data_IF_704772862418
#
_entry.id   IF_704772862418
#
_cell.length_a   1.000
_cell.length_b   1.000
_cell.length_c   1.000
_cell.angle_alpha   90.00
_cell.angle_beta   90.00
_cell.angle_gamma   90.00
#
_symmetry.space_group_name_H-M   'P 1'
#
loop_
_entity.id
_entity.type
_entity.pdbx_description
1 polymer ?
2 non-polymer ?
3 water ?
#
# COMPACT_ATOMS: atom_id res chain seq x y z
N UNK A 4 17.55 1.47 10.70
CA UNK A 4 17.07 2.43 11.75
C UNK A 4 15.53 2.38 12.05
N UNK A 5 14.67 2.45 11.02
CA UNK A 5 13.20 2.20 11.19
C UNK A 5 12.90 0.72 11.22
N UNK A 6 11.95 0.34 12.05
CA UNK A 6 11.64 -1.06 12.25
C UNK A 6 10.87 -1.68 11.08
N UNK A 7 9.94 -0.92 10.51
CA UNK A 7 9.12 -1.40 9.41
C UNK A 7 9.22 -0.42 8.25
N UNK A 8 9.28 -0.92 7.03
CA UNK A 8 9.47 -0.12 5.83
C UNK A 8 8.53 -0.61 4.73
N UNK A 9 7.81 0.32 4.12
CA UNK A 9 6.91 -0.03 3.05
C UNK A 9 7.46 0.49 1.73
N UNK A 10 7.58 -0.38 0.73
CA UNK A 10 8.01 0.01 -0.62
C UNK A 10 6.88 -0.11 -1.63
N UNK A 11 6.90 0.81 -2.59
CA UNK A 11 5.95 0.84 -3.67
C UNK A 11 6.76 0.91 -4.96
N UNK A 12 6.29 0.12 -5.91
CA UNK A 12 6.80 0.03 -7.27
C UNK A 12 5.58 0.17 -8.18
N UNK A 13 5.62 1.12 -9.11
CA UNK A 13 4.50 1.38 -10.03
C UNK A 13 5.02 1.12 -11.42
N UNK A 14 4.32 0.27 -12.16
CA UNK A 14 4.81 -0.19 -13.45
C UNK A 14 3.71 0.00 -14.47
N UNK A 15 3.98 0.82 -15.48
CA UNK A 15 3.03 1.05 -16.57
C UNK A 15 3.00 -0.17 -17.45
N UNK A 16 1.81 -0.72 -17.64
CA UNK A 16 1.62 -1.82 -18.57
C UNK A 16 0.76 -1.33 -19.75
N UNK A 17 0.63 -2.17 -20.78
CA UNK A 17 -0.26 -1.84 -21.88
C UNK A 17 -1.68 -1.43 -21.45
N UNK A 18 -2.43 -2.37 -20.87
CA UNK A 18 -3.84 -2.12 -20.51
C UNK A 18 -4.06 -1.44 -19.10
N UNK A 19 -3.01 -1.21 -18.32
CA UNK A 19 -3.18 -0.87 -16.89
C UNK A 19 -1.88 -0.43 -16.23
N UNK A 20 -1.98 0.02 -14.97
CA UNK A 20 -0.80 0.33 -14.15
C UNK A 20 -0.79 -0.65 -12.98
N UNK A 21 0.36 -1.24 -12.69
CA UNK A 21 0.48 -2.22 -11.60
C UNK A 21 1.28 -1.67 -10.44
N UNK A 22 0.81 -1.92 -9.23
CA UNK A 22 1.50 -1.48 -8.02
C UNK A 22 1.88 -2.67 -7.19
N UNK A 23 3.18 -2.81 -6.94
CA UNK A 23 3.72 -3.86 -6.11
C UNK A 23 4.25 -3.21 -4.86
N UNK A 24 3.87 -3.78 -3.75
CA UNK A 24 4.25 -3.29 -2.45
C UNK A 24 4.91 -4.40 -1.65
N UNK A 25 5.75 -3.98 -0.73
CA UNK A 25 6.29 -4.90 0.24
C UNK A 25 6.44 -4.18 1.58
N UNK A 26 5.75 -4.70 2.59
CA UNK A 26 5.91 -4.24 3.94
C UNK A 26 6.96 -5.14 4.62
N UNK A 27 8.07 -4.56 5.00
CA UNK A 27 9.24 -5.29 5.46
C UNK A 27 9.52 -5.04 6.95
N UNK A 28 9.66 -6.10 7.74
CA UNK A 28 10.08 -5.98 9.16
C UNK A 28 11.58 -6.07 9.12
N UNK A 29 12.22 -4.92 9.33
CA UNK A 29 13.68 -4.83 9.44
C UNK A 29 14.24 -4.86 10.86
N UNK A 30 13.39 -4.99 11.87
CA UNK A 30 13.84 -5.07 13.24
C UNK A 30 14.37 -6.48 13.56
N UNK A 31 14.95 -6.62 14.75
CA UNK A 31 15.37 -7.91 15.27
C UNK A 31 14.23 -8.66 15.96
N UNK A 32 13.05 -8.05 16.00
CA UNK A 32 11.93 -8.65 16.72
C UNK A 32 10.69 -8.86 15.85
N UNK A 33 9.87 -9.80 16.28
CA UNK A 33 8.59 -10.04 15.65
C UNK A 33 7.66 -8.88 16.04
N UNK A 34 6.83 -8.43 15.10
CA UNK A 34 5.89 -7.32 15.34
C UNK A 34 4.47 -7.74 14.95
N UNK A 35 3.52 -7.57 15.88
CA UNK A 35 2.12 -7.87 15.62
C UNK A 35 1.38 -6.64 15.14
N UNK A 36 0.61 -6.80 14.06
CA UNK A 36 -0.32 -5.81 13.51
C UNK A 36 -1.73 -6.34 13.66
N UNK A 37 -2.64 -5.46 14.04
CA UNK A 37 -4.03 -5.82 14.20
C UNK A 37 -4.86 -5.02 13.24
N UNK A 38 -5.92 -5.63 12.73
CA UNK A 38 -6.85 -4.97 11.80
C UNK A 38 -8.24 -5.19 12.38
N UNK A 39 -9.12 -4.23 12.13
CA UNK A 39 -10.52 -4.29 12.56
C UNK A 39 -11.45 -4.72 11.43
N UNK A 40 -10.98 -4.70 10.18
CA UNK A 40 -11.69 -5.31 9.06
C UNK A 40 -10.71 -6.13 8.23
N UNK A 41 -11.27 -6.86 7.27
CA UNK A 41 -10.49 -7.67 6.33
C UNK A 41 -9.49 -6.87 5.51
N UNK A 42 -9.78 -5.58 5.32
CA UNK A 42 -8.96 -4.75 4.45
C UNK A 42 -7.55 -4.68 5.00
N UNK A 43 -6.57 -4.91 4.14
CA UNK A 43 -5.17 -4.94 4.57
C UNK A 43 -4.47 -3.59 4.27
N UNK A 44 -4.82 -2.97 3.15
CA UNK A 44 -4.21 -1.68 2.78
C UNK A 44 -5.21 -0.73 2.11
N UNK A 45 -4.75 0.51 1.94
CA UNK A 45 -5.38 1.46 1.02
C UNK A 45 -4.33 2.00 0.04
N UNK A 46 -4.76 2.24 -1.19
CA UNK A 46 -3.86 2.77 -2.24
C UNK A 46 -4.69 3.83 -2.98
N UNK A 47 -4.08 4.99 -3.20
CA UNK A 47 -4.75 6.12 -3.85
C UNK A 47 -3.81 6.77 -4.86
N UNK A 48 -4.30 7.02 -6.06
CA UNK A 48 -3.45 7.58 -7.08
C UNK A 48 -3.87 9.03 -7.30
N UNK A 49 -2.98 9.96 -6.98
CA UNK A 49 -3.22 11.40 -7.14
C UNK A 49 -2.58 11.93 -8.41
N UNK A 50 -3.25 12.91 -9.04
CA UNK A 50 -2.68 13.58 -10.20
C UNK A 50 -1.99 14.85 -9.75
N UNK A 51 -1.47 15.63 -10.71
CA UNK A 51 -0.75 16.88 -10.41
C UNK A 51 -1.59 17.98 -9.74
N UNK A 52 -2.91 17.82 -9.68
CA UNK A 52 -3.72 18.75 -8.91
C UNK A 52 -4.22 18.06 -7.64
N UNK A 53 -3.62 16.93 -7.29
CA UNK A 53 -4.04 16.18 -6.12
C UNK A 53 -5.50 15.72 -6.15
N UNK A 54 -6.07 15.60 -7.35
CA UNK A 54 -7.36 14.97 -7.48
C UNK A 54 -7.12 13.45 -7.45
N UNK A 55 -8.02 12.68 -6.83
CA UNK A 55 -7.86 11.22 -6.81
C UNK A 55 -8.20 10.61 -8.17
N UNK A 56 -7.30 9.86 -8.78
CA UNK A 56 -7.63 9.09 -10.01
C UNK A 56 -8.00 7.61 -9.77
N UNK A 57 -7.49 7.04 -8.68
CA UNK A 57 -7.78 5.65 -8.34
C UNK A 57 -7.73 5.50 -6.84
N UNK A 58 -8.66 4.70 -6.33
CA UNK A 58 -8.69 4.28 -4.94
C UNK A 58 -9.08 2.80 -4.88
N UNK A 59 -8.16 1.99 -4.37
CA UNK A 59 -8.31 0.53 -4.26
C UNK A 59 -9.62 0.17 -3.58
N UNK A 60 -9.90 0.92 -2.54
CA UNK A 60 -11.05 0.72 -1.71
C UNK A 60 -12.40 0.95 -2.41
N UNK A 61 -12.46 1.84 -3.41
CA UNK A 61 -13.76 2.13 -4.08
C UNK A 61 -14.22 0.83 -4.72
N UNK A 62 -15.51 0.53 -4.62
CA UNK A 62 -16.10 -0.67 -5.28
C UNK A 62 -15.82 -1.99 -4.56
N UNK A 63 -15.34 -1.93 -3.33
CA UNK A 63 -15.01 -3.13 -2.58
C UNK A 63 -15.71 -3.19 -1.24
N UNK A 64 -16.00 -4.41 -0.82
CA UNK A 64 -16.61 -4.65 0.45
C UNK A 64 -15.72 -5.58 1.30
N UNK A 65 -15.49 -5.16 2.54
CA UNK A 65 -14.66 -5.88 3.46
C UNK A 65 -15.48 -6.33 4.65
N UNK A 66 -15.12 -7.51 5.15
CA UNK A 66 -15.71 -8.14 6.30
C UNK A 66 -15.29 -7.37 7.54
N UNK A 67 -16.16 -7.26 8.53
CA UNK A 67 -15.83 -6.57 9.78
C UNK A 67 -15.28 -7.61 10.74
N UNK A 68 -14.12 -8.14 10.39
CA UNK A 68 -13.45 -9.16 11.14
C UNK A 68 -12.21 -8.53 11.71
N UNK A 69 -11.93 -8.76 12.99
CA UNK A 69 -10.64 -8.39 13.55
C UNK A 69 -9.61 -9.37 12.97
N UNK A 70 -8.36 -8.94 12.80
CA UNK A 70 -7.29 -9.84 12.35
C UNK A 70 -6.05 -9.62 13.19
N UNK A 71 -5.22 -10.64 13.34
CA UNK A 71 -3.99 -10.54 14.12
C UNK A 71 -2.90 -11.16 13.35
N UNK A 72 -1.95 -10.34 12.92
CA UNK A 72 -0.84 -10.76 12.07
C UNK A 72 0.52 -10.51 12.72
N UNK A 73 1.41 -11.48 12.65
CA UNK A 73 2.75 -11.31 13.18
C UNK A 73 3.71 -11.31 12.01
N UNK A 74 4.47 -10.23 11.83
CA UNK A 74 5.64 -10.22 10.94
C UNK A 74 6.92 -10.56 11.74
N UNK A 75 7.51 -11.70 11.44
CA UNK A 75 8.73 -12.09 12.08
C UNK A 75 9.86 -11.14 11.68
N UNK A 76 10.90 -11.14 12.51
CA UNK A 76 12.15 -10.50 12.19
C UNK A 76 12.55 -10.91 10.77
N UNK A 77 12.60 -9.94 9.86
CA UNK A 77 13.06 -10.15 8.48
C UNK A 77 11.98 -10.41 7.44
N UNK A 78 10.79 -10.80 7.90
CA UNK A 78 9.68 -11.16 7.01
C UNK A 78 9.07 -9.92 6.36
N UNK A 79 8.53 -10.11 5.16
CA UNK A 79 7.83 -9.08 4.40
C UNK A 79 6.39 -9.55 4.18
N UNK A 80 5.45 -8.61 4.14
CA UNK A 80 4.10 -8.88 3.68
C UNK A 80 4.02 -8.23 2.29
N UNK A 81 3.88 -9.05 1.26
CA UNK A 81 3.88 -8.58 -0.11
C UNK A 81 2.46 -8.52 -0.59
N UNK A 82 2.18 -7.46 -1.34
CA UNK A 82 0.84 -7.25 -1.88
C UNK A 82 0.87 -6.32 -3.08
N UNK A 83 -0.10 -6.47 -3.96
CA UNK A 83 -0.16 -5.61 -5.12
C UNK A 83 -1.58 -5.24 -5.55
N UNK A 84 -1.67 -4.33 -6.51
CA UNK A 84 -2.96 -3.93 -7.03
C UNK A 84 -2.79 -3.45 -8.42
N UNK A 85 -3.85 -3.56 -9.21
CA UNK A 85 -3.87 -3.05 -10.57
C UNK A 85 -4.90 -1.91 -10.75
N UNK A 86 -4.44 -0.81 -11.35
CA UNK A 86 -5.30 0.28 -11.70
C UNK A 86 -5.58 0.02 -13.15
N UNK A 87 -6.85 -0.22 -13.46
CA UNK A 87 -7.19 -0.83 -14.72
C UNK A 87 -7.45 0.17 -15.86
N UNK A 88 -6.69 1.26 -15.91
CA UNK A 88 -6.74 2.18 -17.04
C UNK A 88 -5.52 3.08 -17.05
N UNK A 89 -4.72 3.00 -18.09
CA UNK A 89 -3.64 3.94 -18.22
C UNK A 89 -4.30 5.34 -18.36
N UNK A 90 -3.82 6.33 -17.59
CA UNK A 90 -4.31 7.68 -17.77
C UNK A 90 -3.41 8.40 -18.77
N UNK A 91 -3.56 9.72 -18.87
CA UNK A 91 -2.77 10.50 -19.81
C UNK A 91 -1.38 10.67 -19.32
N UNK A 92 -0.44 10.82 -20.25
CA UNK A 92 0.90 11.13 -19.82
C UNK A 92 0.99 12.27 -18.78
N UNK A 93 1.97 12.14 -17.89
CA UNK A 93 2.19 13.07 -16.80
C UNK A 93 2.74 12.35 -15.59
N UNK A 94 3.09 13.14 -14.59
CA UNK A 94 3.57 12.62 -13.33
C UNK A 94 2.40 12.52 -12.36
N UNK A 95 2.39 11.40 -11.62
CA UNK A 95 1.36 11.10 -10.60
C UNK A 95 2.03 10.60 -9.33
N UNK A 96 1.25 10.51 -8.25
CA UNK A 96 1.73 9.96 -6.96
C UNK A 96 0.79 8.88 -6.44
N UNK A 97 1.35 7.74 -6.03
CA UNK A 97 0.57 6.68 -5.38
C UNK A 97 0.93 6.69 -3.90
N UNK A 98 -0.09 6.74 -3.04
CA UNK A 98 0.09 6.70 -1.58
C UNK A 98 -0.58 5.42 -1.09
N UNK A 99 0.23 4.54 -0.53
CA UNK A 99 -0.25 3.30 0.05
C UNK A 99 -0.19 3.50 1.56
N UNK A 100 -1.25 3.10 2.25
CA UNK A 100 -1.33 3.14 3.70
C UNK A 100 -1.62 1.73 4.14
N UNK A 101 -0.90 1.23 5.13
CA UNK A 101 -1.15 -0.13 5.67
C UNK A 101 -2.21 -0.06 6.78
N UNK A 102 -3.20 -0.94 6.71
CA UNK A 102 -4.30 -0.88 7.64
C UNK A 102 -4.01 -1.57 8.97
N UNK A 103 -3.02 -2.44 9.02
CA UNK A 103 -2.65 -3.04 10.30
C UNK A 103 -2.00 -2.01 11.24
N UNK A 104 -2.28 -2.14 12.54
CA UNK A 104 -1.82 -1.22 13.57
C UNK A 104 -0.91 -1.94 14.55
N UNK A 105 0.35 -1.54 14.64
CA UNK A 105 1.29 -2.15 15.59
C UNK A 105 1.35 -1.27 16.80
N UNK A 106 1.47 -1.87 17.98
CA UNK A 106 1.61 -1.10 19.21
C UNK A 106 2.96 -0.37 19.20
N UNK A 107 2.93 0.92 19.54
CA UNK A 107 4.12 1.81 19.46
C UNK A 107 4.75 1.93 18.07
N UNK A 108 3.89 1.97 17.06
CA UNK A 108 4.32 2.30 15.71
C UNK A 108 3.35 3.30 15.11
N UNK A 109 3.92 4.38 14.56
CA UNK A 109 3.23 5.26 13.65
C UNK A 109 2.62 4.35 12.59
N UNK A 110 1.43 4.68 12.08
CA UNK A 110 0.84 3.94 10.96
C UNK A 110 1.81 3.89 9.80
N UNK A 111 1.86 2.76 9.10
CA UNK A 111 2.86 2.62 8.04
C UNK A 111 2.29 3.13 6.72
N UNK A 112 2.85 4.20 6.19
CA UNK A 112 2.50 4.59 4.83
C UNK A 112 3.71 5.02 4.02
N UNK A 113 3.62 4.85 2.71
CA UNK A 113 4.63 5.31 1.76
C UNK A 113 3.94 6.05 0.60
N UNK A 114 4.67 6.97 -0.03
CA UNK A 114 4.24 7.62 -1.28
C UNK A 114 5.29 7.38 -2.37
N UNK A 115 4.90 7.46 -3.64
CA UNK A 115 5.81 7.18 -4.75
C UNK A 115 5.37 7.94 -6.01
N UNK A 116 6.20 8.87 -6.49
CA UNK A 116 5.98 9.53 -7.79
C UNK A 116 6.21 8.51 -8.90
N UNK A 117 5.47 8.65 -9.99
CA UNK A 117 5.65 7.80 -11.15
C UNK A 117 5.06 8.53 -12.36
N UNK A 118 5.69 8.37 -13.52
CA UNK A 118 5.23 9.00 -14.75
C UNK A 118 4.43 8.04 -15.59
N UNK A 119 3.28 8.46 -16.09
CA UNK A 119 2.63 7.70 -17.16
C UNK A 119 3.15 8.35 -18.44
N UNK A 120 3.65 7.53 -19.35
CA UNK A 120 4.15 7.99 -20.63
C UNK A 120 3.25 7.42 -21.72
X LIG B 1 -2.28 17.71 4.31
X LIG B 1 -3.60 17.56 4.87
X LIG B 1 -4.29 16.31 4.34
X LIG B 1 -3.86 16.05 3.00
X LIG B 1 -4.76 15.22 2.27
X LIG B 1 -4.03 14.07 1.58
X LIG B 1 -4.16 14.20 0.15
X LIG B 1 -3.00 14.73 -0.52
X LIG B 1 -2.28 13.61 -1.28
X LIG B 1 -0.95 13.39 -0.79
X LIG B 1 0.03 13.34 -1.82
X LIG B 1 1.32 12.73 -1.29
X LIG B 1 1.48 12.98 0.12
#
# INVERSE_FOLDING_TARGET
>A
GXENQEVVLSIDAIQEPEQIKFNMSLKNQSERAIEFQFSTGQKFELVVYDSEHKERYRYSKEKMFTQAFQNLTLESGETYDFSDVWKEVPEPGTYEVKVTFKGRAENLKQVQAVQQFEVK
>B hetero
1 PG4 O1 C1 C2 O2 C3 C4 O3 C5 C6 O4 C7 C8 O5
#
